data_IF_876431440804
#
_entry.id   IF_876431440804
#
_cell.length_a   1.000
_cell.length_b   1.000
_cell.length_c   1.000
_cell.angle_alpha   90.00
_cell.angle_beta   90.00
_cell.angle_gamma   90.00
#
_symmetry.space_group_name_H-M   'P 1'
#
loop_
_entity.id
_entity.type
_entity.pdbx_description
1 polymer ?
#
# COMPACT_ATOMS: atom_id res chain seq x y z
N UNK A 1 -10.18 -21.14 -25.89
CA UNK A 1 -10.62 -20.49 -24.60
C UNK A 1 -10.47 -21.50 -23.42
N UNK A 2 -10.40 -22.99 -23.71
CA UNK A 2 -10.26 -23.72 -22.42
C UNK A 2 -8.85 -23.55 -21.50
N UNK A 3 -8.35 -23.55 -21.99
CA UNK A 3 -6.40 -23.22 -21.17
C UNK A 3 -6.59 -22.21 -20.35
N UNK A 4 -7.08 -20.82 -20.58
CA UNK A 4 -7.01 -20.18 -20.40
C UNK A 4 -8.27 -19.81 -18.72
N UNK A 5 -9.45 -20.68 -19.07
CA UNK A 5 -9.90 -20.73 -18.22
C UNK A 5 -9.79 -21.83 -16.50
N UNK A 6 -8.58 -23.12 -16.79
CA UNK A 6 -7.75 -23.49 -15.66
C UNK A 6 -6.87 -22.87 -15.25
N UNK A 7 -6.18 -22.25 -15.76
CA UNK A 7 -5.02 -21.17 -14.91
C UNK A 7 -5.90 -20.00 -14.25
N UNK A 8 -6.71 -19.03 -14.91
CA UNK A 8 -7.65 -18.44 -14.14
C UNK A 8 -8.20 -19.01 -12.31
N UNK A 9 -8.57 -20.46 -12.52
CA UNK A 9 -9.38 -20.74 -11.45
C UNK A 9 -8.02 -21.55 -10.36
N UNK A 10 -6.73 -21.87 -11.03
CA UNK A 10 -5.79 -22.22 -10.02
C UNK A 10 -5.38 -21.16 -9.20
N UNK A 11 -4.96 -19.61 -9.73
CA UNK A 11 -4.63 -18.33 -9.41
C UNK A 11 -5.79 -18.17 -8.19
N UNK A 12 -7.28 -18.69 -8.50
CA UNK A 12 -8.00 -18.10 -7.15
C UNK A 12 -8.21 -19.24 -6.08
N UNK A 13 -7.97 -20.30 -6.56
CA UNK A 13 -7.76 -21.58 -5.39
C UNK A 13 -6.53 -21.65 -4.55
N UNK A 14 -5.41 -21.15 -5.32
CA UNK A 14 -4.16 -20.76 -4.46
C UNK A 14 -4.26 -19.43 -3.37
N UNK A 15 -4.96 -18.54 -4.05
CA UNK A 15 -5.26 -17.56 -3.11
C UNK A 15 -6.58 -17.28 -1.65
N UNK A 16 -7.17 -18.58 -1.66
CA UNK A 16 -8.04 -19.10 -0.92
C UNK A 16 -7.49 -19.26 0.86
N UNK A 17 -6.36 -20.15 0.69
CA UNK A 17 -6.25 -20.64 1.90
C UNK A 17 -5.53 -19.48 3.17
N UNK A 18 -5.07 -18.17 2.24
CA UNK A 18 -4.40 -17.07 3.21
C UNK A 18 -5.76 -16.49 3.60
N UNK A 19 -6.79 -16.56 3.08
CA UNK A 19 -8.06 -15.42 4.10
C UNK A 19 -8.54 -17.06 5.03
N UNK A 20 -8.02 -18.18 5.45
CA UNK A 20 -8.13 -19.05 6.46
C UNK A 20 -7.62 -19.12 8.30
N UNK A 21 -6.38 -18.88 7.66
CA UNK A 21 -5.35 -18.62 8.55
C UNK A 21 -5.53 -17.66 9.97
N UNK A 22 -6.99 -17.02 10.16
CA UNK A 22 -7.41 -16.46 10.65
C UNK A 22 -8.60 -17.00 11.84
N UNK A 23 -8.23 -17.71 11.97
CA UNK A 23 -9.75 -18.73 12.77
C UNK A 23 -8.21 -18.76 14.30
N UNK A 24 -8.93 -18.39 15.12
CA UNK A 24 -8.30 -17.91 16.90
C UNK A 24 -7.86 -19.38 17.26
N UNK A 25 -6.38 -19.50 17.81
CA UNK A 25 -6.31 -19.76 19.27
C UNK A 25 -5.71 -18.85 20.21
N UNK A 26 -7.00 -18.83 20.96
CA UNK A 26 -6.75 -17.72 22.19
C UNK A 26 -6.85 -19.00 23.24
N UNK A 27 -5.71 -19.59 23.72
CA UNK A 27 -5.93 -20.74 25.64
C UNK A 27 -6.38 -19.92 26.16
N UNK A 28 -7.38 -20.13 26.97
CA UNK A 28 -7.66 -20.09 28.30
C UNK A 28 -8.59 -18.92 29.27
N UNK A 29 -9.27 -19.21 29.05
CA UNK A 29 -10.72 -18.59 30.30
C UNK A 29 -10.19 -19.70 30.98
N UNK A 30 -10.32 -19.78 32.27
CA UNK A 30 -10.82 -19.67 33.67
C UNK A 30 -11.58 -18.65 34.12
N UNK A 31 -12.66 -19.24 34.65
CA UNK A 31 -14.49 -19.54 35.14
C UNK A 31 -14.53 -17.50 36.05
N UNK A 32 -15.96 -17.35 35.33
CA UNK A 32 -17.01 -16.33 36.00
C UNK A 32 -16.62 -16.10 37.40
N UNK A 33 -16.36 -14.96 38.06
CA UNK A 33 -16.67 -14.24 38.88
C UNK A 33 -17.84 -12.95 39.18
N UNK A 34 -18.80 -13.04 38.99
CA UNK A 34 -20.13 -12.66 39.60
C UNK A 34 -19.74 -11.46 41.00
N UNK A 35 -19.05 -10.28 40.33
CA UNK A 35 -18.95 -9.08 41.13
C UNK A 35 -19.93 -7.79 41.00
N UNK A 36 -21.21 -7.78 41.22
CA UNK A 36 -21.32 -6.41 41.14
C UNK A 36 -21.16 -5.43 42.07
N UNK A 37 -20.95 -4.09 41.18
CA UNK A 37 -20.78 -2.39 41.75
C UNK A 37 -21.36 -1.51 41.37
N UNK A 38 -22.72 -1.38 41.86
CA UNK A 38 -23.72 -0.38 41.37
C UNK A 38 -22.96 1.15 41.12
N UNK A 39 -22.87 2.01 39.99
CA UNK A 39 -22.97 3.12 39.89
C UNK A 39 -22.25 3.72 39.00
N UNK A 40 -22.68 4.10 37.44
CA UNK A 40 -23.06 5.32 36.70
C UNK A 40 -24.27 4.95 35.82
N UNK A 41 -24.74 6.22 35.86
CA UNK A 41 -26.06 6.11 34.54
C UNK A 41 -25.45 6.32 33.02
N UNK A 42 -26.29 6.18 32.29
CA UNK A 42 -25.81 6.62 30.82
C UNK A 42 -26.21 7.67 29.79
N UNK A 43 -25.38 7.84 29.44
CA UNK A 43 -25.21 8.55 28.26
C UNK A 43 -24.26 8.73 27.01
N UNK A 44 -24.60 7.82 25.76
CA UNK A 44 -24.46 9.12 24.60
C UNK A 44 -23.42 9.58 24.00
N UNK A 45 -22.44 8.55 23.21
CA UNK A 45 -21.85 9.28 21.99
C UNK A 45 -20.72 7.97 21.89
N UNK A 46 -21.52 7.64 20.89
CA UNK A 46 -20.49 6.96 19.52
C UNK A 46 -19.69 7.77 19.11
N UNK A 47 -18.49 8.27 19.57
CA UNK A 47 -17.99 9.14 19.31
C UNK A 47 -17.14 8.41 17.31
N UNK A 48 -17.86 8.49 16.72
CA UNK A 48 -17.63 8.74 15.25
C UNK A 48 -16.23 8.91 15.26
N UNK A 49 -15.58 8.14 15.58
CA UNK A 49 -13.57 8.40 15.29
C UNK A 49 -13.10 8.64 14.08
N UNK A 50 -13.49 10.15 13.79
CA UNK A 50 -12.57 10.38 12.03
C UNK A 50 -11.25 9.86 12.41
N UNK A 51 -11.01 8.43 11.45
CA UNK A 51 -9.79 7.57 11.55
C UNK A 51 -9.22 8.29 10.37
N UNK A 52 -8.13 9.35 10.77
CA UNK A 52 -7.55 10.36 9.85
C UNK A 52 -6.92 9.81 9.23
N UNK A 53 -7.04 9.15 7.83
CA UNK A 53 -6.71 8.45 6.90
C UNK A 53 -5.05 8.56 6.55
N UNK A 54 -4.75 9.73 7.32
CA UNK A 54 -3.15 10.35 7.30
C UNK A 54 -2.44 9.82 8.39
N UNK A 55 -2.65 9.56 9.33
CA UNK A 55 -2.29 8.37 10.70
C UNK A 55 -1.49 10.20 11.15
N UNK A 56 -1.54 11.13 11.20
CA UNK A 56 -0.18 12.01 11.68
C UNK A 56 -1.00 12.55 13.10
N UNK A 57 0.39 11.87 13.62
CA UNK A 57 0.19 12.57 15.16
C UNK A 57 1.10 14.17 14.91
N UNK A 58 0.79 14.44 16.02
CA UNK A 58 0.70 16.02 16.22
C UNK A 58 2.35 16.70 15.62
N UNK A 59 3.19 16.18 14.90
CA UNK A 59 4.17 15.83 14.51
C UNK A 59 4.36 16.63 12.83
N UNK A 60 5.36 17.11 12.52
CA UNK A 60 5.73 17.35 10.63
C UNK A 60 6.23 16.15 10.13
N UNK A 61 6.97 15.34 10.95
CA UNK A 61 7.47 14.07 10.47
C UNK A 61 6.50 12.97 9.94
N UNK A 62 5.93 13.18 10.90
CA UNK A 62 4.50 11.87 10.81
C UNK A 62 4.03 12.28 9.68
N UNK A 63 3.34 13.61 9.73
CA UNK A 63 2.81 14.50 8.34
C UNK A 63 3.51 14.12 7.23
N UNK A 64 4.84 14.18 7.03
CA UNK A 64 5.68 13.84 5.68
C UNK A 64 5.70 12.37 5.62
N UNK A 65 5.67 11.44 6.46
CA UNK A 65 5.91 10.06 6.11
C UNK A 65 4.59 9.83 5.76
N UNK A 66 4.02 10.40 6.14
CA UNK A 66 2.21 9.71 5.78
C UNK A 66 2.08 10.56 4.51
N UNK A 67 2.12 11.51 3.93
CA UNK A 67 1.87 11.96 2.85
C UNK A 67 2.58 10.87 1.42
N UNK A 68 4.14 11.20 1.63
CA UNK A 68 4.94 10.56 1.42
C UNK A 68 4.65 8.93 1.12
N UNK A 69 4.10 8.04 2.10
CA UNK A 69 3.47 6.44 1.49
C UNK A 69 1.91 6.44 0.79
N UNK A 70 1.37 8.05 1.07
CA UNK A 70 0.08 7.83 0.79
C UNK A 70 0.69 8.19 -1.07
N UNK A 71 1.21 9.03 -1.41
CA UNK A 71 1.81 8.87 -2.88
C UNK A 71 2.31 7.75 -3.74
N UNK A 72 3.11 7.42 -2.74
CA UNK A 72 3.78 5.83 -3.24
C UNK A 72 2.66 5.12 -3.32
N UNK A 73 1.84 4.53 -2.60
CA UNK A 73 0.67 3.86 -3.05
C UNK A 73 -0.12 3.95 -4.17
N UNK A 74 -0.38 4.95 -4.29
CA UNK A 74 -1.08 5.77 -5.54
C UNK A 74 -0.34 5.84 -6.83
N UNK A 75 1.20 5.96 -6.71
CA UNK A 75 2.01 6.14 -7.82
C UNK A 75 2.41 4.52 -8.29
N UNK A 76 2.67 3.63 -7.61
CA UNK A 76 2.69 2.39 -7.81
C UNK A 76 1.66 2.02 -8.65
N UNK A 77 0.28 2.08 -8.48
CA UNK A 77 -0.80 1.63 -9.19
C UNK A 77 -0.99 2.17 -10.48
N UNK A 78 -0.19 3.51 -10.35
CA UNK A 78 -0.29 3.85 -11.79
C UNK A 78 0.60 3.39 -12.98
N UNK A 79 1.96 3.62 -12.12
CA UNK A 79 3.42 3.34 -12.60
C UNK A 79 3.06 1.41 -13.49
N UNK A 80 2.72 1.07 -12.49
CA UNK A 80 1.83 -0.12 -13.38
C UNK A 80 0.61 -0.61 -14.51
N UNK A 81 0.07 0.64 -14.33
CA UNK A 81 -1.12 0.94 -15.80
C UNK A 81 -0.53 1.27 -16.80
N UNK A 82 0.93 2.36 -16.53
CA UNK A 82 1.22 2.92 -17.79
C UNK A 82 2.53 2.11 -18.48
N UNK A 83 3.20 1.10 -17.56
CA UNK A 83 3.68 0.37 -18.22
C UNK A 83 3.26 -0.81 -19.24
N UNK A 84 2.02 -1.12 -18.63
CA UNK A 84 1.04 -2.15 -19.27
C UNK A 84 0.51 -1.32 -20.85
N UNK A 85 0.38 0.24 -20.62
CA UNK A 85 -0.01 0.80 -21.82
C UNK A 85 0.96 0.86 -23.12
N UNK A 86 2.06 1.34 -22.08
CA UNK A 86 2.99 1.45 -23.17
C UNK A 86 3.64 -0.27 -23.44
N UNK A 87 3.52 -1.30 -23.05
CA UNK A 87 3.65 -2.37 -24.04
C UNK A 87 2.85 -2.83 -24.67
N UNK A 88 2.06 -2.53 -24.65
CA UNK A 88 0.81 -2.40 -25.57
C UNK A 88 0.99 -1.40 -26.96
N UNK A 89 1.50 -0.10 -26.90
CA UNK A 89 1.92 -0.34 -27.73
C UNK A 89 3.49 -0.24 -28.81
N UNK A 90 4.12 -1.07 -28.01
CA UNK A 90 5.03 -1.43 -28.80
C UNK A 90 4.71 -2.45 -29.56
N UNK A 91 3.69 -3.05 -29.01
CA UNK A 91 3.07 -4.55 -30.26
C UNK A 91 2.30 -3.90 -30.78
N UNK A 92 1.48 -2.98 -30.81
CA UNK A 92 0.56 -2.41 -32.16
C UNK A 92 1.79 -1.31 -33.19
N UNK A 93 2.75 -1.21 -32.67
CA UNK A 93 3.85 -0.50 -33.51
C UNK A 93 4.26 -1.05 -35.01
N UNK A 94 3.79 -2.23 -34.81
CA UNK A 94 4.53 -3.52 -35.68
C UNK A 94 5.05 -3.03 -36.76
N UNK A 95 6.59 -2.65 -36.09
CA UNK A 95 7.82 -1.63 -37.06
C UNK A 95 7.57 -0.51 -38.15
N UNK A 96 6.60 0.10 -38.20
CA UNK A 96 6.17 1.59 -38.54
C UNK A 96 7.20 2.92 -37.38
N UNK A 97 7.91 3.04 -38.07
CA UNK A 97 9.31 4.20 -37.17
C UNK A 97 8.53 5.04 -36.45
N UNK A 98 7.01 5.82 -36.98
CA UNK A 98 6.60 6.86 -36.01
C UNK A 98 6.14 6.08 -34.51
N UNK A 99 5.10 5.50 -34.85
CA UNK A 99 4.80 4.75 -33.51
C UNK A 99 5.69 3.97 -32.38
N UNK A 100 6.80 3.46 -33.15
CA UNK A 100 8.02 2.67 -32.87
C UNK A 100 8.79 3.90 -31.87
N UNK A 101 9.08 4.98 -32.24
CA UNK A 101 9.69 6.61 -31.41
C UNK A 101 8.50 6.85 -30.69
N UNK A 102 7.59 6.74 -30.33
CA UNK A 102 6.07 7.34 -29.72
C UNK A 102 6.50 6.62 -28.69
N UNK A 103 6.25 4.90 -28.62
CA UNK A 103 6.57 3.90 -27.87
C UNK A 103 7.83 3.85 -26.74
N UNK A 104 8.80 4.29 -27.35
CA UNK A 104 9.97 4.70 -27.03
C UNK A 104 10.29 5.54 -25.87
N UNK A 105 9.33 6.74 -26.70
CA UNK A 105 9.21 8.04 -25.48
C UNK A 105 8.53 7.95 -24.29
N UNK A 106 7.40 7.13 -24.46
CA UNK A 106 6.33 6.87 -23.19
C UNK A 106 7.13 6.03 -22.38
N UNK A 107 7.82 4.54 -23.13
CA UNK A 107 8.67 4.07 -21.77
C UNK A 107 9.76 4.89 -21.22
N UNK A 108 10.42 6.00 -21.65
CA UNK A 108 11.17 6.72 -20.92
C UNK A 108 10.92 7.63 -19.84
N UNK A 109 9.43 8.13 -20.50
CA UNK A 109 8.58 8.85 -19.07
C UNK A 109 8.47 8.32 -17.98
N UNK A 110 8.23 6.68 -18.58
CA UNK A 110 7.64 5.86 -17.42
C UNK A 110 8.31 5.27 -16.52
N UNK A 111 10.06 4.98 -17.12
CA UNK A 111 11.09 4.90 -16.12
C UNK A 111 11.36 5.40 -15.60
N UNK A 112 11.50 7.04 -15.84
CA UNK A 112 11.61 8.59 -15.07
C UNK A 112 10.59 8.69 -13.93
N UNK A 113 9.41 8.23 -14.62
CA UNK A 113 7.92 8.32 -12.98
C UNK A 113 8.54 7.30 -12.27
N UNK A 114 9.06 5.83 -12.81
CA UNK A 114 9.06 4.52 -11.57
C UNK A 114 10.68 5.11 -10.79
N UNK A 115 11.51 5.86 -11.58
CA UNK A 115 12.64 6.14 -10.75
C UNK A 115 12.28 7.23 -9.83
N UNK A 116 11.50 8.24 -10.04
CA UNK A 116 10.94 9.25 -9.53
C UNK A 116 10.35 8.89 -7.74
N UNK A 117 9.52 7.97 -7.91
CA UNK A 117 8.98 7.01 -6.79
C UNK A 117 10.15 6.36 -6.13
N UNK A 118 11.30 5.27 -6.74
CA UNK A 118 12.14 4.64 -5.74
C UNK A 118 12.61 5.95 -5.62
N UNK A 119 13.84 6.91 -5.82
CA UNK A 119 13.92 7.89 -5.38
C UNK A 119 13.48 8.40 -4.43
N UNK A 120 12.09 8.54 -4.34
CA UNK A 120 11.42 9.58 -3.07
C UNK A 120 11.59 8.46 -1.82
N UNK A 121 11.61 7.48 -1.76
CA UNK A 121 11.58 6.17 -0.70
C UNK A 121 13.33 6.19 -0.27
N UNK A 122 13.96 6.29 -1.46
CA UNK A 122 15.60 6.54 -0.94
C UNK A 122 15.73 7.58 0.02
N UNK A 123 15.56 8.78 -0.40
CA UNK A 123 15.50 10.21 0.37
C UNK A 123 14.94 10.11 1.75
N UNK A 124 13.96 9.83 1.47
CA UNK A 124 12.99 9.32 3.13
C UNK A 124 13.64 8.70 4.07
N UNK A 125 13.93 7.49 3.54
CA UNK A 125 14.79 6.75 4.03
C UNK A 125 15.92 7.49 5.17
N UNK A 126 16.72 7.95 4.06
CA UNK A 126 17.94 8.75 4.34
C UNK A 126 17.85 9.49 5.85
N UNK A 127 16.60 10.59 5.47
CA UNK A 127 16.54 11.77 6.63
C UNK A 127 16.28 11.13 7.62
N UNK A 128 15.07 10.14 7.86
CA UNK A 128 15.02 9.18 9.21
C UNK A 128 16.04 8.67 9.61
N UNK A 129 16.85 8.11 8.92
CA UNK A 129 18.25 7.83 9.48
C UNK A 129 19.49 8.43 10.24
N UNK A 130 19.07 9.88 9.68
CA UNK A 130 19.95 10.97 9.98
C UNK A 130 19.24 11.60 11.47
N UNK A 131 18.25 11.82 11.38
CA UNK A 131 17.63 12.02 12.30
C UNK A 131 16.93 11.25 13.82
N UNK A 132 17.16 9.71 13.51
CA UNK A 132 17.57 8.82 14.56
C UNK A 132 19.43 8.98 14.73
N UNK A 133 19.86 8.95 13.86
CA UNK A 133 21.10 9.02 14.09
C UNK A 133 21.59 10.07 15.40
N UNK A 134 21.11 11.43 15.19
CA UNK A 134 21.37 12.46 16.22
C UNK A 134 20.06 12.06 17.44
N UNK A 135 19.18 11.42 17.59
CA UNK A 135 18.49 10.88 18.61
C UNK A 135 19.13 10.16 19.24
N UNK A 136 19.76 9.13 19.16
CA UNK A 136 20.38 8.42 19.72
C UNK A 136 21.92 9.10 20.91
N UNK A 137 22.30 9.71 20.10
CA UNK A 137 23.57 10.04 20.78
C UNK A 137 23.80 11.07 22.64
N UNK A 138 22.42 11.15 22.81
CA UNK A 138 22.75 11.31 24.73
C UNK A 138 22.30 10.33 25.17
#
# INVERSE_FOLDING_TARGET
MSRFLILASLVFFALAPVMLAAIGDSPGAPPSGIGGSPGEPPASGSSVTLINPLQGGASLESFLTSILDFVIRIGTIVVIFMVVLVGYKFVVAQGEPGKLTEARQMLLWTIVGALILLGAQAIAIGITATVQALSTGT
#
